data_IF_596635923093
#
_entry.id   IF_596635923093
#
_cell.length_a   1.000
_cell.length_b   1.000
_cell.length_c   1.000
_cell.angle_alpha   90.00
_cell.angle_beta   90.00
_cell.angle_gamma   90.00
#
_symmetry.space_group_name_H-M   'P 1'
#
loop_
_entity.id
_entity.type
_entity.pdbx_description
1 polymer ?
#
# COMPACT_ATOMS: atom_id res chain seq x y z
N UNK A 1 20.38 13.53 -9.85
CA UNK A 1 19.57 13.33 -8.49
C UNK A 1 18.42 13.16 -8.76
N UNK A 2 18.17 14.72 -8.70
CA UNK A 2 16.46 15.39 -8.61
C UNK A 2 15.85 15.20 -9.87
N UNK A 3 16.53 15.03 -10.41
CA UNK A 3 15.93 14.70 -12.45
C UNK A 3 15.70 12.79 -12.58
N UNK A 4 16.20 12.48 -12.29
CA UNK A 4 16.32 10.55 -12.02
C UNK A 4 15.42 10.43 -11.15
N UNK A 5 15.15 11.09 -9.75
CA UNK A 5 13.98 11.00 -8.62
C UNK A 5 12.86 11.45 -9.35
N UNK A 6 12.45 12.68 -9.86
CA UNK A 6 11.34 13.09 -10.61
C UNK A 6 10.94 12.37 -11.93
N UNK A 7 11.86 11.39 -12.92
CA UNK A 7 11.90 10.51 -13.55
C UNK A 7 10.84 9.39 -12.95
N UNK A 8 11.44 8.71 -11.97
CA UNK A 8 10.85 7.91 -10.96
C UNK A 8 9.76 7.96 -10.80
N UNK A 9 9.12 9.26 -10.35
CA UNK A 9 8.14 9.66 -9.67
C UNK A 9 6.69 9.43 -10.99
N UNK A 10 7.25 10.00 -12.08
CA UNK A 10 6.40 9.68 -13.45
C UNK A 10 5.67 8.26 -12.93
N UNK A 11 6.20 7.58 -12.77
CA UNK A 11 6.16 5.96 -12.79
C UNK A 11 5.84 5.35 -11.54
N UNK A 12 5.43 6.47 -10.66
CA UNK A 12 4.64 5.79 -8.98
C UNK A 12 3.59 5.19 -9.58
N UNK A 13 3.21 4.66 -10.11
CA UNK A 13 1.53 3.85 -10.34
C UNK A 13 2.11 2.55 -10.91
N UNK A 14 3.17 2.17 -11.56
CA UNK A 14 3.55 1.27 -11.84
C UNK A 14 4.57 0.20 -10.87
N UNK A 15 5.09 0.86 -9.66
CA UNK A 15 5.88 0.72 -8.90
C UNK A 15 5.34 0.72 -7.69
N UNK A 16 5.08 -0.79 -6.76
CA UNK A 16 3.96 -1.38 -5.58
C UNK A 16 4.57 -0.19 -4.25
N UNK A 17 5.65 -0.06 -4.41
CA UNK A 17 6.82 0.55 -3.25
C UNK A 17 7.23 1.72 -3.63
N UNK A 18 7.24 2.34 -4.48
CA UNK A 18 8.26 3.42 -4.71
C UNK A 18 8.49 4.63 -3.43
N UNK A 19 7.14 4.49 -2.63
CA UNK A 19 7.39 5.92 -2.35
C UNK A 19 8.27 5.24 -0.94
N UNK A 20 8.47 3.83 -0.30
CA UNK A 20 9.24 4.12 0.60
C UNK A 20 11.06 3.57 0.20
N UNK A 21 11.00 3.06 -0.94
CA UNK A 21 12.54 3.07 -1.56
C UNK A 21 12.73 4.41 -1.86
N UNK A 22 12.24 5.41 -2.29
CA UNK A 22 12.23 6.77 -2.44
C UNK A 22 12.55 7.34 -1.17
N UNK A 23 12.14 7.27 0.27
CA UNK A 23 12.17 7.75 0.97
C UNK A 23 13.36 8.34 1.57
N UNK A 24 14.57 7.28 1.70
CA UNK A 24 16.11 7.61 1.93
C UNK A 24 16.46 8.60 1.14
N UNK A 25 16.14 8.54 -0.05
CA UNK A 25 16.89 9.63 -1.23
C UNK A 25 16.14 10.91 -0.79
N UNK A 26 15.00 10.87 -1.05
CA UNK A 26 14.15 12.59 -0.61
C UNK A 26 14.61 13.16 0.81
N UNK A 27 15.37 12.88 2.08
CA UNK A 27 16.12 13.03 2.85
C UNK A 27 16.92 13.88 2.60
N UNK A 28 17.82 13.71 1.16
CA UNK A 28 19.05 14.63 0.92
C UNK A 28 18.40 15.50 0.62
N UNK A 29 17.18 15.84 -0.02
CA UNK A 29 16.48 17.37 -0.47
C UNK A 29 16.05 18.15 0.80
N UNK A 30 16.39 17.97 1.72
CA UNK A 30 16.39 18.68 3.50
C UNK A 30 17.46 19.55 3.47
N UNK A 31 16.81 21.27 4.13
CA UNK A 31 17.58 21.82 3.92
C UNK A 31 18.78 21.80 4.92
N UNK A 32 19.14 20.72 6.31
CA UNK A 32 19.75 20.63 7.09
C UNK A 32 20.30 19.22 7.13
N UNK A 33 20.68 18.86 5.44
CA UNK A 33 20.94 17.64 5.55
C UNK A 33 22.54 17.52 4.49
N UNK A 34 23.61 16.76 4.76
CA UNK A 34 24.96 16.70 4.25
C UNK A 34 24.44 15.97 2.97
N UNK A 35 24.87 16.04 1.70
CA UNK A 35 24.84 15.24 0.73
C UNK A 35 25.31 14.33 1.14
N UNK A 36 25.51 12.95 1.44
CA UNK A 36 26.15 11.91 1.28
C UNK A 36 25.76 10.29 0.46
N UNK A 37 26.19 9.69 -0.13
CA UNK A 37 25.83 8.11 -0.75
C UNK A 37 26.00 7.45 0.10
N UNK A 38 25.31 7.22 1.07
CA UNK A 38 25.86 6.06 1.95
C UNK A 38 25.54 4.14 1.26
N UNK A 39 25.76 3.62 2.04
CA UNK A 39 25.14 2.25 0.98
C UNK A 39 23.72 1.82 0.89
N UNK A 40 23.49 2.67 1.75
CA UNK A 40 21.37 2.44 1.79
C UNK A 40 21.13 3.24 0.34
N UNK A 41 21.55 4.34 0.49
CA UNK A 41 21.53 5.23 -0.54
C UNK A 41 21.63 4.57 -1.89
N UNK A 42 22.43 4.33 -2.21
CA UNK A 42 22.98 3.59 -2.99
C UNK A 42 22.17 2.48 -3.57
N UNK A 43 22.06 1.63 -2.57
CA UNK A 43 20.91 0.13 -2.68
C UNK A 43 19.19 0.45 -3.20
N UNK A 44 19.30 1.71 -2.50
CA UNK A 44 17.53 2.32 -2.83
C UNK A 44 17.68 2.40 -4.12
N UNK A 45 18.69 3.26 -4.75
CA UNK A 45 19.00 4.07 -6.05
C UNK A 45 19.07 2.57 -6.73
N UNK A 46 19.89 1.96 -7.04
CA UNK A 46 19.81 0.49 -8.14
C UNK A 46 18.13 0.00 -7.71
N UNK A 47 17.56 -0.20 -6.76
CA UNK A 47 16.59 -1.17 -6.50
C UNK A 47 15.38 -0.53 -7.36
N UNK A 48 15.62 1.09 -7.30
CA UNK A 48 14.75 1.79 -8.50
C UNK A 48 14.77 1.89 -9.48
N UNK A 49 16.29 1.64 -10.00
CA UNK A 49 16.38 1.07 -11.78
C UNK A 49 15.63 -0.34 -11.58
N UNK A 50 16.12 -1.08 -10.98
CA UNK A 50 15.91 -2.51 -11.17
C UNK A 50 13.84 -2.72 -11.02
N UNK A 51 13.49 -1.81 -10.71
CA UNK A 51 11.60 -2.04 -10.58
C UNK A 51 11.34 -1.53 -11.46
N UNK A 52 12.30 -0.32 -11.94
CA UNK A 52 12.23 0.14 -13.26
C UNK A 52 11.92 -0.34 -14.13
N UNK A 53 12.86 -1.21 -14.59
CA UNK A 53 13.16 -1.68 -15.69
C UNK A 53 12.24 -3.29 -15.87
N UNK A 54 11.62 -4.16 -14.60
CA UNK A 54 11.07 -4.94 -14.23
C UNK A 54 9.29 -4.50 -13.98
N UNK A 55 8.94 -3.39 -14.18
CA UNK A 55 7.70 -2.49 -13.97
C UNK A 55 6.77 -3.09 -14.52
N UNK A 56 5.84 -3.81 -13.54
CA UNK A 56 4.98 -4.87 -14.68
C UNK A 56 3.95 -3.50 -15.72
N UNK A 57 3.21 -4.16 -16.54
CA UNK A 57 2.66 -3.56 -17.15
C UNK A 57 1.03 -3.47 -16.64
N UNK A 58 0.82 -2.07 -16.59
CA UNK A 58 -0.21 -2.19 -16.10
C UNK A 58 -1.43 -2.22 -16.95
N UNK A 59 -2.49 -2.73 -16.77
CA UNK A 59 -3.33 -3.17 -17.79
C UNK A 59 -4.82 -1.98 -17.58
N UNK A 60 -5.50 -1.55 -19.18
CA UNK A 60 -6.33 0.01 -19.10
C UNK A 60 -7.21 -0.66 -18.37
N UNK A 61 -8.21 0.23 -17.69
CA UNK A 61 -9.34 -0.17 -16.56
C UNK A 61 -10.54 -0.52 -17.76
N UNK A 62 -11.16 -1.47 -17.33
CA UNK A 62 -12.83 -1.71 -17.75
C UNK A 62 -13.28 -0.85 -17.41
N UNK A 63 -14.02 0.28 -17.26
CA UNK A 63 -15.10 0.45 -16.58
C UNK A 63 -16.73 -0.33 -15.83
N UNK A 64 -16.65 -0.93 -16.96
CA UNK A 64 -17.97 -2.33 -17.03
C UNK A 64 -17.64 -2.96 -16.09
N UNK A 65 -16.42 -3.60 -15.92
CA UNK A 65 -15.94 -4.33 -15.05
C UNK A 65 -15.75 -4.47 -13.78
N UNK A 66 -16.19 -5.43 -12.49
CA UNK A 66 -16.31 -4.82 -11.19
C UNK A 66 -14.68 -4.43 -10.35
N UNK A 67 -14.09 -3.58 -10.17
CA UNK A 67 -12.92 -2.89 -9.74
C UNK A 67 -12.93 -3.96 -8.28
N UNK A 68 -11.30 -4.28 -8.28
CA UNK A 68 -10.98 -5.35 -6.92
C UNK A 68 -9.66 -3.67 -6.56
N UNK A 69 -10.24 -3.33 -5.10
CA UNK A 69 -9.18 -2.34 -4.62
C UNK A 69 -8.66 -2.78 -3.35
N UNK A 70 -7.61 -3.24 -3.44
CA UNK A 70 -6.93 -3.41 -2.35
C UNK A 70 -6.41 -2.46 -1.03
N UNK A 71 -6.36 -2.51 -0.13
CA UNK A 71 -5.42 -1.46 0.69
C UNK A 71 -4.23 -1.78 1.55
N UNK A 72 -3.51 -0.83 1.74
CA UNK A 72 -2.30 -1.78 2.68
C UNK A 72 -1.46 -0.24 3.60
N UNK A 73 -2.10 -0.84 4.55
CA UNK A 73 -1.46 0.44 5.63
C UNK A 73 -0.47 -0.34 6.60
N UNK A 74 0.87 -0.01 6.39
CA UNK A 74 1.89 -0.20 7.33
C UNK A 74 1.74 0.57 8.46
N UNK A 75 1.34 0.23 9.66
CA UNK A 75 1.12 0.74 10.75
C UNK A 75 2.47 1.81 11.38
N UNK A 76 2.22 2.55 11.32
CA UNK A 76 4.10 3.95 11.77
C UNK A 76 4.96 3.87 9.94
N UNK A 77 4.68 3.46 9.17
CA UNK A 77 5.71 3.85 7.73
C UNK A 77 4.76 4.57 6.97
N UNK A 78 3.40 3.89 5.98
CA UNK A 78 3.24 4.83 5.13
C UNK A 78 2.00 4.49 4.84
N UNK A 79 1.60 4.52 4.02
CA UNK A 79 0.05 4.29 3.15
C UNK A 79 0.10 3.68 1.55
N UNK A 80 -0.72 2.77 1.63
CA UNK A 80 -0.30 2.09 -0.01
C UNK A 80 -1.75 1.37 -0.18
N UNK A 81 -1.95 1.59 -1.75
CA UNK A 81 -3.33 1.09 -1.98
C UNK A 81 -2.96 0.62 -3.62
N UNK A 82 -3.42 -0.36 -4.23
CA UNK A 82 -3.33 -0.97 -5.45
C UNK A 82 -5.10 -1.33 -6.17
N UNK A 83 -5.23 -0.83 -6.91
CA UNK A 83 -6.68 -1.18 -8.21
C UNK A 83 -6.03 -2.13 -8.96
N UNK A 84 -6.83 -3.76 -8.76
CA UNK A 84 -6.57 -4.38 -10.00
C UNK A 84 -8.01 -4.92 -10.37
N UNK A 85 -8.15 -5.61 -11.19
CA UNK A 85 -9.29 -5.75 -12.05
C UNK A 85 -9.02 -7.38 -12.48
N UNK A 86 -10.23 -7.93 -13.12
CA UNK A 86 -10.35 -9.29 -13.29
C UNK A 86 -10.37 -9.28 -15.16
N UNK A 87 -9.57 -9.42 -15.78
CA UNK A 87 -9.65 -9.04 -17.30
C UNK A 87 -9.26 -10.52 -17.92
N UNK A 88 -9.79 -10.48 -19.05
CA UNK A 88 -9.38 -12.01 -20.13
C UNK A 88 -7.92 -11.54 -21.11
N UNK A 89 -7.11 -11.82 -20.74
CA UNK A 89 -5.94 -11.58 -21.57
C UNK A 89 -5.53 -13.06 -21.99
N UNK A 90 -5.78 -12.92 -23.57
CA UNK A 90 -4.81 -14.37 -24.38
C UNK A 90 -5.96 -15.17 -24.45
N UNK A 91 -7.62 -14.97 -23.84
CA UNK A 91 -8.79 -16.35 -23.35
C UNK A 91 -8.59 -16.69 -22.12
N UNK A 92 -7.67 -16.06 -21.17
CA UNK A 92 -7.77 -16.51 -20.10
C UNK A 92 -8.18 -15.68 -19.04
N UNK A 93 -8.69 -16.06 -18.12
CA UNK A 93 -8.94 -14.40 -16.88
C UNK A 93 -7.81 -14.34 -15.45
N UNK A 94 -6.98 -13.02 -16.08
CA UNK A 94 -6.39 -12.96 -15.48
C UNK A 94 -6.47 -11.70 -14.81
N UNK A 95 -5.79 -11.28 -13.34
CA UNK A 95 -5.84 -10.16 -12.35
C UNK A 95 -5.06 -9.38 -12.83
N UNK A 96 -5.37 -8.38 -13.30
CA UNK A 96 -4.71 -7.42 -13.79
C UNK A 96 -4.59 -5.91 -12.86
N UNK A 97 -3.10 -5.75 -13.18
CA UNK A 97 -3.00 -4.81 -11.95
C UNK A 97 -3.28 -3.44 -12.71
N UNK A 98 -4.32 -1.95 -12.52
CA UNK A 98 -4.53 -1.16 -12.93
C UNK A 98 -3.43 0.02 -12.66
N UNK A 99 -3.38 0.25 -11.04
CA UNK A 99 -2.80 1.21 -10.47
C UNK A 99 -2.35 0.89 -9.25
N UNK A 100 -1.08 1.33 -9.01
CA UNK A 100 -0.57 1.37 -7.45
C UNK A 100 -0.47 2.54 -6.96
N UNK A 101 -0.96 2.89 -6.12
CA UNK A 101 -0.42 4.19 -5.03
C UNK A 101 0.26 4.20 -3.77
N UNK A 102 0.87 4.53 -3.34
CA UNK A 102 2.19 4.67 -2.20
C UNK A 102 2.69 5.98 -1.51
N UNK A 103 2.29 6.33 -0.36
CA UNK A 103 2.48 7.80 0.30
C UNK A 103 3.19 7.52 1.68
N UNK A 104 4.26 8.34 2.09
CA UNK A 104 4.44 8.67 3.30
C UNK A 104 3.93 8.93 4.52
N UNK A 105 3.73 8.48 5.27
CA UNK A 105 2.71 9.25 6.20
C UNK A 105 3.11 10.19 7.10
N UNK A 106 2.41 10.92 7.18
CA UNK A 106 3.13 12.27 8.14
C UNK A 106 2.90 11.98 9.80
N UNK A 107 4.32 12.62 10.22
CA UNK A 107 4.65 12.16 11.65
C UNK A 107 3.66 12.93 13.17
N UNK A 108 2.41 13.78 12.29
CA UNK A 108 1.41 13.90 13.25
C UNK A 108 0.35 12.95 13.10
N UNK A 109 0.58 11.63 12.33
CA UNK A 109 -0.85 10.34 11.82
C UNK A 109 0.00 9.34 12.33
N UNK A 110 1.63 9.90 12.50
CA UNK A 110 2.07 8.16 13.00
C UNK A 110 1.85 8.00 14.33
N UNK A 111 0.78 8.90 15.32
CA UNK A 111 0.26 8.53 16.40
C UNK A 111 -1.03 7.62 16.77
N UNK A 112 -1.41 7.91 15.15
CA UNK A 112 -2.82 7.19 15.19
C UNK A 112 -2.66 5.53 15.12
N UNK A 113 -3.93 4.63 16.11
CA UNK A 113 -4.43 3.30 16.51
C UNK A 113 -4.12 2.70 15.21
N UNK A 114 -4.01 1.42 14.82
CA UNK A 114 -3.97 0.57 13.42
C UNK A 114 -5.64 0.85 12.95
N UNK A 115 -6.74 0.96 13.53
CA UNK A 115 -8.09 0.93 13.00
C UNK A 115 -8.52 2.91 12.47
N UNK A 116 -7.09 3.60 13.06
CA UNK A 116 -7.63 5.13 12.61
C UNK A 116 -6.37 5.45 11.57
N UNK A 117 -5.67 4.87 11.28
CA UNK A 117 -4.51 4.67 10.25
C UNK A 117 -4.96 4.06 9.00
N UNK A 118 -5.56 2.60 9.23
CA UNK A 118 -6.22 1.44 8.25
C UNK A 118 -7.56 2.77 7.79
N UNK A 119 -8.45 3.77 8.50
CA UNK A 119 -9.61 4.14 7.85
C UNK A 119 -8.40 5.65 6.97
N UNK A 120 -7.82 5.71 7.70
CA UNK A 120 -7.22 7.54 6.80
C UNK A 120 -6.75 6.83 5.69
N UNK A 121 -5.79 5.48 5.30
CA UNK A 121 -5.40 4.87 4.35
C UNK A 121 -6.93 5.11 2.99
N UNK A 122 -7.89 4.22 3.71
CA UNK A 122 -9.31 4.14 3.03
C UNK A 122 -9.77 5.77 2.53
N UNK A 123 -9.81 6.42 3.14
CA UNK A 123 -10.19 8.17 2.99
C UNK A 123 -9.27 8.70 1.73
N UNK A 124 -7.98 8.43 1.88
CA UNK A 124 -6.42 8.99 0.99
C UNK A 124 -6.92 8.29 -0.54
N UNK A 125 -6.81 7.12 -0.33
CA UNK A 125 -6.89 6.47 -1.47
C UNK A 125 -8.15 5.98 -2.23
N UNK A 126 -9.60 7.21 -1.62
CA UNK A 126 -10.70 6.99 -2.60
C UNK A 126 -10.37 8.64 -2.91
N UNK A 127 -10.00 9.25 -2.49
CA UNK A 127 -9.71 11.11 -2.92
C UNK A 127 -8.48 10.45 -3.85
N UNK A 128 -7.78 9.95 -3.58
CA UNK A 128 -6.59 9.58 -5.00
C UNK A 128 -6.72 9.19 -6.15
N UNK A 129 -8.08 8.33 -6.01
CA UNK A 129 -8.39 7.10 -7.25
C UNK A 129 -10.02 7.32 -7.67
N UNK A 130 -10.44 8.90 -7.48
CA UNK A 130 -11.76 8.84 -7.20
C UNK A 130 -11.94 8.80 -9.06
N UNK A 131 -11.50 9.19 -10.02
CA UNK A 131 -11.50 9.48 -11.12
C UNK A 131 -11.26 8.05 -11.83
N UNK A 132 -11.04 6.91 -10.99
CA UNK A 132 -11.35 5.22 -11.54
C UNK A 132 -12.90 4.88 -10.62
N UNK A 133 -12.97 5.19 -9.64
CA UNK A 133 -13.72 4.76 -8.61
C UNK A 133 -15.59 5.57 -9.37
N UNK A 134 -15.51 6.78 -9.47
CA UNK A 134 -16.98 7.43 -9.67
C UNK A 134 -17.52 6.36 -10.80
N UNK A 135 -18.95 6.19 -10.61
CA UNK A 135 -20.11 5.56 -11.19
C UNK A 135 -19.60 3.84 -11.48
N UNK A 136 -18.19 3.91 -11.10
CA UNK A 136 -18.29 2.00 -11.23
C UNK A 136 -18.46 0.85 -9.75
N UNK A 137 -18.53 0.19 -9.79
CA UNK A 137 -18.59 -1.45 -8.72
C UNK A 137 -17.52 -1.70 -8.48
N UNK A 138 -17.14 -1.61 -7.14
CA UNK A 138 -15.69 -1.58 -6.61
C UNK A 138 -15.75 -3.06 -5.06
N UNK A 139 -14.72 -3.42 -5.03
CA UNK A 139 -14.73 -4.32 -3.97
C UNK A 139 -13.65 -3.56 -2.92
N UNK A 140 -13.53 -3.19 -1.71
CA UNK A 140 -12.47 -3.10 -0.92
C UNK A 140 -12.04 -4.07 -0.22
N UNK A 141 -10.83 -4.83 -0.11
CA UNK A 141 -10.34 -5.54 0.56
C UNK A 141 -9.44 -4.96 2.10
N UNK A 142 -9.42 -5.37 3.03
CA UNK A 142 -8.97 -4.86 4.23
C UNK A 142 -8.87 -5.90 5.21
N UNK A 143 -7.55 -5.54 5.73
CA UNK A 143 -6.99 -6.46 6.48
C UNK A 143 -7.87 -6.32 8.17
N UNK A 144 -8.72 -5.46 8.07
CA UNK A 144 -9.17 -4.86 9.54
C UNK A 144 -10.59 -4.90 9.62
N UNK A 145 -10.96 -5.80 10.79
CA UNK A 145 -12.50 -5.78 10.92
C UNK A 145 -13.27 -4.84 10.84
N UNK A 146 -12.27 -3.74 11.84
CA UNK A 146 -13.54 -2.57 12.34
C UNK A 146 -13.60 -1.74 10.86
N UNK A 147 -12.90 -2.26 10.19
CA UNK A 147 -13.41 -1.01 8.73
C UNK A 147 -14.55 -1.74 8.10
N UNK A 148 -15.46 -2.95 8.57
CA UNK A 148 -16.53 -3.48 8.11
C UNK A 148 -17.89 -2.59 8.89
N UNK A 149 -17.36 -2.49 10.13
CA UNK A 149 -18.46 -1.85 10.80
C UNK A 149 -17.74 -0.52 11.17
N UNK A 150 -17.79 0.00 10.21
CA UNK A 150 -17.24 1.32 10.86
C UNK A 150 -18.39 3.06 10.28
N UNK A 151 -18.85 2.17 9.63
CA UNK A 151 -20.50 2.82 8.79
C UNK A 151 -21.24 2.79 9.72
N UNK A 152 -21.56 1.74 10.67
CA UNK A 152 -22.42 1.88 11.49
C UNK A 152 -22.31 1.86 13.00
N UNK A 153 -20.80 2.02 13.25
CA UNK A 153 -20.13 2.43 14.67
C UNK A 153 -20.64 3.70 15.05
N UNK A 154 -21.28 3.78 16.09
CA UNK A 154 -21.17 5.54 16.33
C UNK A 154 -19.76 5.83 17.07
N UNK A 155 -19.20 6.89 16.44
CA UNK A 155 -18.04 7.26 16.75
C UNK A 155 -17.86 8.86 17.21
N UNK A 156 -17.35 8.96 18.37
CA UNK A 156 -17.35 10.35 19.07
C UNK A 156 -16.06 11.33 18.77
N UNK A 157 -14.92 10.24 17.78
CA UNK A 157 -14.05 10.96 17.63
C UNK A 157 -14.21 12.00 16.26
N UNK A 158 -13.69 13.54 15.89
CA UNK A 158 -13.87 14.31 15.28
C UNK A 158 -13.67 13.49 13.80
N UNK A 159 -12.15 13.36 13.67
CA UNK A 159 -11.63 12.92 12.36
C UNK A 159 -12.33 11.38 12.01
N UNK A 160 -12.76 10.98 12.61
CA UNK A 160 -13.62 9.67 12.07
C UNK A 160 -14.73 10.09 11.92
N UNK A 161 -15.43 11.16 12.17
CA UNK A 161 -16.92 11.37 11.57
C UNK A 161 -16.72 12.18 10.45
N UNK A 162 -15.91 12.93 10.10
CA UNK A 162 -15.55 13.38 8.89
C UNK A 162 -14.81 12.61 7.94
N UNK A 163 -14.34 11.23 8.08
CA UNK A 163 -13.81 10.35 7.25
C UNK A 163 -15.07 9.13 7.09
N UNK A 164 -16.05 8.89 7.91
CA UNK A 164 -17.29 8.74 7.50
C UNK A 164 -18.48 9.34 6.46
N UNK A 165 -18.28 10.49 6.54
CA UNK A 165 -18.70 11.30 5.65
C UNK A 165 -18.47 11.14 4.05
N UNK A 166 -16.73 10.99 4.06
CA UNK A 166 -16.34 11.41 2.52
C UNK A 166 -16.70 9.47 2.50
N UNK A 167 -16.46 8.67 3.37
CA UNK A 167 -17.21 7.04 2.45
C UNK A 167 -18.31 7.03 1.94
N UNK A 168 -18.99 8.43 2.73
CA UNK A 168 -20.55 7.71 2.39
C UNK A 168 -20.88 8.05 1.05
N UNK A 169 -20.12 9.11 0.06
CA UNK A 169 -20.46 9.62 -1.26
C UNK A 169 -20.16 7.94 -2.27
N UNK A 170 -19.59 6.90 -1.48
CA UNK A 170 -19.15 5.30 -2.70
C UNK A 170 -20.16 4.66 -2.00
N UNK A 171 -21.18 4.54 -0.58
CA UNK A 171 -21.85 3.55 -0.14
C UNK A 171 -22.67 2.76 -1.35
N UNK A 172 -23.22 3.20 -2.01
CA UNK A 172 -23.67 2.53 -3.68
C UNK A 172 -23.48 1.57 -4.26
N UNK A 173 -21.35 1.96 -4.11
CA UNK A 173 -21.43 1.06 -5.30
C UNK A 173 -20.03 0.41 -4.62
N UNK A 174 -19.80 0.85 -3.04
CA UNK A 174 -18.29 -0.01 -2.62
C UNK A 174 -19.23 -1.13 -1.92
N UNK A 175 -18.71 -2.22 -1.79
CA UNK A 175 -18.43 -3.15 -1.11
C UNK A 175 -17.13 -3.56 -0.06
N UNK A 176 -17.44 -3.32 1.11
CA UNK A 176 -16.34 -4.13 1.90
C UNK A 176 -15.85 -5.32 2.37
N UNK A 177 -14.60 -5.82 1.98
CA UNK A 177 -14.95 -7.42 2.10
C UNK A 177 -13.46 -7.03 3.28
N UNK A 178 -13.51 -8.21 4.06
CA UNK A 178 -12.40 -8.25 4.98
C UNK A 178 -11.80 -9.45 5.11
N UNK A 179 -10.33 -9.26 4.49
CA UNK A 179 -9.45 -10.64 4.23
C UNK A 179 -8.49 -10.83 5.18
N UNK A 180 -8.17 -12.36 6.23
CA UNK A 180 -7.37 -12.22 7.07
C UNK A 180 -6.11 -12.43 5.70
N UNK A 181 -4.80 -11.86 6.61
CA UNK A 181 -3.80 -11.47 6.11
C UNK A 181 -2.70 -12.75 5.66
N UNK A 182 -3.31 -14.12 5.35
CA UNK A 182 -2.54 -15.13 4.17
C UNK A 182 -2.44 -15.00 2.97
N UNK A 183 -3.45 -14.21 2.35
CA UNK A 183 -3.08 -14.08 0.87
C UNK A 183 -3.44 -12.65 0.47
N UNK A 184 -2.76 -11.95 0.85
CA UNK A 184 -2.50 -10.48 0.44
C UNK A 184 -1.43 -10.89 -0.59
N UNK A 185 -1.09 -12.04 -1.34
CA UNK A 185 0.43 -12.00 -1.29
C UNK A 185 0.63 -11.32 -2.60
N UNK A 186 -0.14 -10.75 -3.12
CA UNK A 186 -0.27 -9.52 -4.49
C UNK A 186 0.36 -8.20 -3.89
N UNK A 187 0.05 -7.95 -2.37
CA UNK A 187 0.27 -6.52 -1.41
C UNK A 187 1.35 -7.05 -0.24
N UNK A 188 1.27 -8.60 0.05
CA UNK A 188 2.37 -8.96 0.95
C UNK A 188 3.33 -8.65 1.30
N UNK A 189 4.27 -8.44 -0.06
CA UNK A 189 5.56 -8.85 -0.19
C UNK A 189 6.39 -6.64 0.43
N UNK A 190 4.94 -5.98 1.22
CA UNK A 190 4.98 -4.77 1.93
C UNK A 190 4.90 -5.10 2.73
N UNK A 191 4.05 -5.83 3.83
CA UNK A 191 3.63 -6.59 5.27
C UNK A 191 4.54 -6.74 5.80
N UNK A 192 5.34 -7.79 5.18
CA UNK A 192 5.86 -8.40 5.77
C UNK A 192 7.85 -8.27 5.63
N UNK A 193 7.88 -7.13 6.09
CA UNK A 193 9.61 -6.90 6.89
C UNK A 193 9.76 -6.63 8.39
N UNK A 194 9.09 -7.62 8.69
CA UNK A 194 9.56 -7.35 10.63
C UNK A 194 11.18 -7.86 10.25
N UNK A 195 11.89 -6.74 11.07
CA UNK A 195 13.08 -7.01 11.50
C UNK A 195 13.42 -8.28 11.72
N UNK A 196 14.12 -9.41 11.41
CA UNK A 196 14.87 -10.72 11.64
C UNK A 196 14.83 -10.45 13.61
N UNK A 197 13.97 -11.84 13.67
CA UNK A 197 13.63 -11.94 15.24
C UNK A 197 15.49 -12.11 15.76
N UNK A 198 16.32 -11.33 15.89
CA UNK A 198 17.62 -11.62 16.43
C UNK A 198 17.71 -10.16 18.07
N UNK A 199 18.56 -10.93 18.67
CA UNK A 199 18.27 -10.06 20.26
C UNK A 199 19.13 -8.69 19.92
N UNK A 200 19.25 -8.09 18.99
CA UNK A 200 18.93 -6.79 18.69
C UNK A 200 17.82 -5.88 18.34
N UNK A 201 16.93 -6.62 18.29
CA UNK A 201 15.58 -6.07 18.13
C UNK A 201 14.57 -6.12 19.05
N UNK A 202 14.29 -4.94 19.78
CA UNK A 202 13.69 -4.04 20.89
C UNK A 202 12.51 -5.52 21.00
N UNK A 203 11.65 -5.88 19.97
CA UNK A 203 10.41 -6.76 20.02
C UNK A 203 10.74 -8.07 20.02
N UNK A 204 11.91 -8.75 20.22
CA UNK A 204 12.38 -9.90 20.62
C UNK A 204 11.74 -10.92 21.08
N UNK A 205 10.90 -11.62 20.84
CA UNK A 205 10.38 -13.24 21.43
C UNK A 205 10.72 -14.60 20.90
N UNK A 206 11.39 -15.15 21.99
CA UNK A 206 12.10 -16.23 22.28
C UNK A 206 10.90 -17.24 21.86
N UNK A 207 9.61 -17.26 21.66
CA UNK A 207 8.32 -18.38 20.98
C UNK A 207 8.68 -18.82 19.93
N UNK A 208 8.66 -17.65 19.23
CA UNK A 208 8.52 -17.88 17.44
C UNK A 208 9.93 -18.36 17.01
N UNK A 209 11.12 -18.59 17.43
CA UNK A 209 12.72 -19.02 16.48
C UNK A 209 12.18 -20.67 15.89
N UNK A 210 11.42 -21.09 16.98
CA UNK A 210 10.75 -22.58 16.30
C UNK A 210 9.60 -22.90 15.32
N UNK A 211 10.20 -23.58 14.18
CA UNK A 211 9.29 -24.24 13.25
C UNK A 211 8.59 -23.10 12.03
N UNK A 212 9.45 -22.52 11.17
CA UNK A 212 8.39 -22.53 9.48
C UNK A 212 9.70 -23.30 9.15
N UNK A 213 9.89 -24.38 8.69
CA UNK A 213 10.67 -25.11 7.24
C UNK A 213 10.17 -24.61 6.16
N UNK A 214 11.23 -23.86 5.23
CA UNK A 214 11.25 -23.23 4.22
C UNK A 214 11.03 -24.57 3.16
N UNK A 215 10.45 -24.78 2.53
CA UNK A 215 10.35 -25.21 1.29
C UNK A 215 10.14 -24.99 0.17
N UNK A 216 10.56 -24.98 -1.24
CA UNK A 216 10.70 -24.49 -2.35
C UNK A 216 11.79 -23.40 -2.94
N UNK A 217 12.57 -24.21 -3.29
CA UNK A 217 13.13 -23.67 -4.56
C UNK A 217 14.47 -24.75 -4.88
N UNK A 218 14.01 -25.75 -6.04
CA UNK A 218 14.70 -26.21 -7.14
C UNK A 218 14.50 -27.17 -7.80
N UNK A 219 13.86 -26.53 -9.25
CA UNK A 219 13.78 -27.30 -10.63
C UNK A 219 11.74 -28.07 -10.76
#
# INVERSE_FOLDING_TARGET
MQSSLGFSSYYTKHIKTLAHITSSLYKLFSKDIVFEITKERRDSYERIKHELNNAPVLSLPDFELPIKFYRYSACSQGLGAALHQRQIVDGEPREGDICYISRKLKDSKARYGATQTECLCLVWALEKLHYYLEGVVFEVYTGCTALNSLLNMKTTNRHMLRWKIAIQKYRGNMTIRHKKGKRHTNSDGLRRWPLDNVKSNPAYDLKVAAKIPIYFMQK
#
